data_IF_377021176007
#
_entry.id   IF_377021176007
#
_cell.length_a   1.000
_cell.length_b   1.000
_cell.length_c   1.000
_cell.angle_alpha   90.00
_cell.angle_beta   90.00
_cell.angle_gamma   90.00
#
_symmetry.space_group_name_H-M   'P 1'
#
loop_
_entity.id
_entity.type
_entity.pdbx_description
1 polymer ?
#
# COMPACT_ATOMS: atom_id res chain seq x y z
N UNK A 1 -18.92 5.61 -37.21
CA UNK A 1 -17.82 5.32 -36.08
C UNK A 1 -18.14 4.32 -35.34
N UNK A 2 -18.17 2.88 -35.08
CA UNK A 2 -18.96 2.28 -34.16
C UNK A 2 -17.45 1.43 -33.29
N UNK A 3 -17.12 2.33 -32.46
CA UNK A 3 -16.12 3.03 -31.38
C UNK A 3 -16.53 1.21 -31.16
N UNK A 4 -15.35 0.59 -31.15
CA UNK A 4 -14.90 -1.02 -30.35
C UNK A 4 -15.22 -0.61 -28.74
N UNK A 5 -16.01 -0.90 -28.35
CA UNK A 5 -16.67 -0.41 -26.65
C UNK A 5 -14.75 -1.14 -25.78
N UNK A 6 -14.05 -0.18 -25.34
CA UNK A 6 -12.71 -0.76 -24.56
C UNK A 6 -13.14 -1.32 -23.21
N UNK A 7 -12.52 -2.48 -23.01
CA UNK A 7 -12.77 -2.63 -21.18
C UNK A 7 -12.77 -1.85 -20.65
N UNK A 8 -13.96 -1.88 -20.00
CA UNK A 8 -14.49 -1.18 -18.65
C UNK A 8 -14.12 -1.79 -17.35
N UNK A 9 -14.04 -1.08 -16.12
CA UNK A 9 -14.20 -1.58 -14.87
C UNK A 9 -15.41 -1.92 -14.37
N UNK A 10 -15.92 -3.11 -13.60
CA UNK A 10 -16.92 -2.82 -12.76
C UNK A 10 -16.91 -3.43 -11.93
N UNK A 11 -17.72 -3.72 -10.84
CA UNK A 11 -17.60 -3.77 -9.11
C UNK A 11 -19.12 -4.29 -8.73
N UNK A 12 -19.04 -5.32 -7.90
CA UNK A 12 -19.69 -6.66 -7.27
C UNK A 12 -19.26 -6.25 -5.66
N UNK A 13 -20.06 -5.57 -4.61
CA UNK A 13 -20.12 -5.31 -3.17
C UNK A 13 -20.47 -6.16 -2.43
N UNK A 14 -19.44 -6.96 -1.70
CA UNK A 14 -20.26 -8.17 -1.07
C UNK A 14 -20.44 -8.15 0.73
N UNK A 15 -21.35 -7.37 0.89
CA UNK A 15 -21.46 -6.93 2.19
C UNK A 15 -21.36 -8.17 3.16
N UNK A 16 -20.06 -8.44 4.08
CA UNK A 16 -20.40 -9.51 5.17
C UNK A 16 -19.65 -8.99 6.56
N UNK A 17 -20.51 -8.42 7.11
CA UNK A 17 -19.74 -7.59 8.01
C UNK A 17 -18.99 -8.12 9.53
N UNK A 18 -18.52 -9.68 9.72
CA UNK A 18 -17.56 -10.38 10.29
C UNK A 18 -16.17 -10.00 9.42
N UNK A 19 -15.47 -9.60 10.19
CA UNK A 19 -14.08 -8.73 9.71
C UNK A 19 -13.31 -10.26 10.11
N UNK A 20 -13.43 -10.75 10.79
CA UNK A 20 -12.77 -12.34 11.41
C UNK A 20 -13.22 -13.18 10.94
N UNK A 21 -14.00 -13.31 10.04
CA UNK A 21 -14.55 -14.59 9.34
C UNK A 21 -14.06 -13.98 7.34
N UNK A 22 -13.48 -12.34 7.42
CA UNK A 22 -13.05 -12.12 5.73
C UNK A 22 -11.82 -12.98 5.48
N UNK A 23 -10.84 -13.80 5.92
CA UNK A 23 -9.63 -14.24 5.26
C UNK A 23 -10.41 -15.69 4.62
N UNK A 24 -11.18 -16.03 5.33
CA UNK A 24 -12.32 -17.54 4.89
C UNK A 24 -13.29 -16.98 3.78
N UNK A 25 -13.79 -15.69 3.62
CA UNK A 25 -14.67 -15.49 2.49
C UNK A 25 -13.73 -15.22 1.71
N UNK A 26 -12.69 -15.17 1.60
CA UNK A 26 -11.61 -14.17 0.70
C UNK A 26 -10.82 -15.23 -0.60
N UNK A 27 -10.30 -16.61 0.53
CA UNK A 27 -10.25 -17.46 0.35
C UNK A 27 -10.72 -18.89 -0.18
N UNK A 28 -12.16 -18.83 0.17
CA UNK A 28 -12.87 -19.86 -0.06
C UNK A 28 -14.11 -19.04 -0.81
N UNK A 29 -14.65 -18.02 -1.29
CA UNK A 29 -15.28 -17.39 -1.90
C UNK A 29 -14.38 -16.97 -3.32
N UNK A 30 -13.29 -15.30 -3.04
CA UNK A 30 -13.73 -14.63 -3.77
C UNK A 30 -12.54 -14.90 -4.94
N UNK A 31 -11.70 -15.67 -4.25
CA UNK A 31 -10.27 -16.52 -4.96
C UNK A 31 -11.10 -17.62 -6.33
N UNK A 32 -11.83 -18.43 -5.68
CA UNK A 32 -12.79 -19.23 -6.73
C UNK A 32 -13.50 -18.29 -7.49
N UNK A 33 -14.01 -17.51 -6.97
CA UNK A 33 -14.79 -16.13 -7.95
C UNK A 33 -13.90 -16.10 -9.04
N UNK A 34 -12.75 -15.05 -8.87
CA UNK A 34 -11.72 -14.73 -9.65
C UNK A 34 -11.15 -15.79 -10.55
N UNK A 35 -10.73 -16.99 -10.46
CA UNK A 35 -10.31 -17.81 -11.25
C UNK A 35 -11.05 -18.25 -12.28
N UNK A 36 -12.77 -18.56 -11.64
CA UNK A 36 -13.80 -18.96 -12.70
C UNK A 36 -14.00 -18.11 -13.74
N UNK A 37 -13.46 -16.64 -13.72
CA UNK A 37 -13.41 -15.63 -14.73
C UNK A 37 -12.67 -15.28 -15.07
N UNK A 38 -11.19 -15.54 -14.85
CA UNK A 38 -9.76 -15.24 -15.73
C UNK A 38 -9.90 -15.11 -16.92
N UNK A 39 -10.32 -16.16 -17.23
CA UNK A 39 -10.41 -16.16 -19.36
C UNK A 39 -11.18 -14.74 -20.00
N UNK A 40 -11.85 -14.46 -19.46
CA UNK A 40 -13.01 -13.45 -19.24
C UNK A 40 -12.66 -12.31 -19.38
N UNK A 41 -11.64 -11.61 -18.40
CA UNK A 41 -11.08 -10.29 -17.66
C UNK A 41 -9.81 -10.04 -17.98
N UNK A 42 -9.47 -8.77 -18.13
CA UNK A 42 -8.23 -8.08 -18.54
C UNK A 42 -7.52 -7.72 -17.57
N UNK A 43 -8.09 -8.00 -16.25
CA UNK A 43 -7.90 -7.66 -15.14
C UNK A 43 -8.90 -7.59 -13.56
N UNK A 44 -8.51 -8.16 -12.36
CA UNK A 44 -9.12 -8.62 -11.64
C UNK A 44 -8.73 -7.81 -9.98
N UNK A 45 -9.19 -7.51 -9.21
CA UNK A 45 -8.92 -6.64 -7.79
C UNK A 45 -9.98 -6.71 -7.08
N UNK A 46 -9.52 -7.06 -5.53
CA UNK A 46 -10.30 -6.77 -4.46
C UNK A 46 -9.64 -5.73 -3.27
N UNK A 47 -10.54 -5.10 -2.48
CA UNK A 47 -10.15 -3.98 -1.60
C UNK A 47 -11.29 -4.31 -0.56
N UNK A 48 -10.92 -3.87 0.42
CA UNK A 48 -12.06 -3.68 1.89
C UNK A 48 -12.66 -2.18 1.66
N UNK A 49 -13.60 -1.83 2.58
CA UNK A 49 -14.34 -0.89 2.47
C UNK A 49 -15.53 -0.68 3.63
N UNK A 50 -15.65 0.66 4.20
CA UNK A 50 -16.11 0.66 5.16
C UNK A 50 -17.79 1.01 4.86
N UNK A 51 -17.89 1.96 3.56
CA UNK A 51 -19.11 3.06 3.55
C UNK A 51 -20.26 2.38 3.36
N UNK A 52 -20.90 2.25 4.61
CA UNK A 52 -22.78 1.74 4.55
C UNK A 52 -22.36 0.05 5.24
N UNK A 53 -21.13 0.25 5.58
CA UNK A 53 -20.89 -1.13 6.43
C UNK A 53 -19.94 -1.89 5.55
N UNK A 54 -19.55 -2.59 6.40
CA UNK A 54 -17.82 -3.06 6.06
C UNK A 54 -18.45 -4.62 4.56
N UNK A 55 -17.97 -4.17 3.89
CA UNK A 55 -17.41 -5.28 2.61
C UNK A 55 -16.38 -5.24 1.83
N UNK A 56 -16.73 -6.10 0.69
CA UNK A 56 -15.24 -5.88 0.00
C UNK A 56 -15.89 -5.48 -1.59
N UNK A 57 -15.36 -4.87 -2.07
CA UNK A 57 -15.47 -4.37 -3.27
C UNK A 57 -14.52 -5.12 -4.65
N UNK A 58 -15.26 -6.13 -5.01
CA UNK A 58 -14.23 -6.88 -6.05
C UNK A 58 -14.83 -6.18 -7.47
N UNK A 59 -13.46 -6.16 -8.32
CA UNK A 59 -13.57 -5.45 -9.53
C UNK A 59 -13.23 -6.05 -10.94
N UNK A 60 -13.81 -5.92 -12.04
CA UNK A 60 -13.13 -6.69 -13.12
C UNK A 60 -12.94 -5.70 -14.09
N UNK A 61 -12.09 -6.19 -15.16
CA UNK A 61 -11.63 -5.27 -16.31
C UNK A 61 -12.32 -5.63 -17.34
N UNK A 62 -13.65 -5.65 -17.86
CA UNK A 62 -14.18 -6.78 -19.15
C UNK A 62 -14.75 -5.89 -20.33
N UNK A 63 -15.28 -6.42 -21.36
CA UNK A 63 -16.41 -5.42 -22.38
C UNK A 63 -17.74 -5.59 -21.49
N UNK A 64 -18.33 -4.90 -21.44
CA UNK A 64 -19.91 -5.13 -20.71
C UNK A 64 -20.91 -5.78 -21.35
N UNK A 65 -20.34 -6.39 -22.76
CA UNK A 65 -21.57 -7.64 -23.08
C UNK A 65 -20.72 -9.38 -22.28
N UNK A 66 -19.51 -8.71 -21.84
CA UNK A 66 -19.02 -10.42 -21.17
C UNK A 66 -19.36 -9.87 -19.99
N UNK A 67 -18.95 -8.87 -19.19
CA UNK A 67 -19.39 -8.80 -17.82
C UNK A 67 -21.08 -9.21 -17.73
N UNK A 68 -22.13 -9.44 -18.21
CA UNK A 68 -23.38 -9.01 -18.10
C UNK A 68 -23.56 -10.87 -18.58
N UNK A 69 -22.95 -10.90 -19.21
CA UNK A 69 -23.30 -12.35 -19.97
C UNK A 69 -22.64 -13.47 -18.79
N UNK A 70 -21.12 -13.20 -19.05
CA UNK A 70 -20.14 -14.29 -18.76
C UNK A 70 -19.93 -13.95 -16.94
N UNK A 71 -19.42 -12.61 -16.94
CA UNK A 71 -18.55 -12.81 -15.30
C UNK A 71 -19.82 -12.43 -14.24
N UNK A 72 -20.57 -11.16 -14.40
CA UNK A 72 -21.49 -10.73 -12.86
C UNK A 72 -22.13 -12.33 -12.75
N UNK A 73 -22.98 -13.00 -13.40
CA UNK A 73 -23.71 -14.12 -13.07
C UNK A 73 -22.64 -15.17 -11.89
N UNK A 74 -21.74 -15.45 -12.68
CA UNK A 74 -20.86 -16.20 -12.43
C UNK A 74 -19.96 -16.02 -10.97
N UNK A 75 -19.46 -14.79 -10.82
CA UNK A 75 -19.03 -14.35 -9.49
C UNK A 75 -20.22 -14.08 -8.68
N UNK A 76 -21.12 -13.61 -9.09
CA UNK A 76 -22.41 -13.45 -7.95
C UNK A 76 -22.91 -14.79 -7.47
N UNK A 77 -22.74 -15.63 -8.54
CA UNK A 77 -23.47 -17.02 -7.81
C UNK A 77 -22.58 -17.51 -6.61
N UNK A 78 -21.14 -17.74 -7.12
CA UNK A 78 -20.36 -18.46 -6.34
C UNK A 78 -20.23 -17.89 -4.50
N UNK A 79 -20.22 -16.16 -4.60
CA UNK A 79 -20.38 -15.55 -3.29
C UNK A 79 -21.35 -15.95 -3.18
N UNK A 80 -22.57 -15.46 -3.63
CA UNK A 80 -23.83 -16.09 -3.08
C UNK A 80 -23.86 -17.39 -2.30
N UNK A 81 -23.52 -18.44 -2.94
CA UNK A 81 -23.52 -20.03 -2.66
C UNK A 81 -22.48 -19.89 -0.99
N UNK A 82 -21.36 -18.97 -0.89
CA UNK A 82 -20.73 -19.05 -0.22
C UNK A 82 -21.34 -18.18 1.54
N UNK A 83 -22.20 -17.36 0.95
CA UNK A 83 -22.34 -16.44 2.30
C UNK A 83 -23.51 -17.49 2.48
N UNK A 84 -24.17 -17.95 1.78
CA UNK A 84 -25.89 -18.67 2.09
C UNK A 84 -24.99 -19.80 3.26
N UNK A 85 -23.95 -20.36 2.83
CA UNK A 85 -23.50 -21.14 4.00
C UNK A 85 -22.25 -20.86 5.07
N UNK A 86 -21.83 -19.57 4.56
CA UNK A 86 -21.33 -19.51 6.03
C UNK A 86 -21.37 -18.30 6.21
N UNK A 87 -22.94 -17.68 6.79
CA UNK A 87 -23.32 -16.36 6.99
C UNK A 87 -22.28 -15.54 7.92
N UNK A 88 -22.11 -14.27 7.70
CA UNK A 88 -21.81 -12.97 9.02
C UNK A 88 -23.00 -13.00 10.26
N UNK A 89 -22.81 -13.57 10.58
CA UNK A 89 -23.32 -13.43 12.43
C UNK A 89 -23.75 -11.99 13.34
N UNK A 90 -22.54 -11.46 12.81
CA UNK A 90 -22.26 -10.42 13.97
C UNK A 90 -23.15 -9.16 13.86
N UNK A 91 -23.50 -8.93 14.80
CA UNK A 91 -24.64 -7.22 14.78
C UNK A 91 -23.80 -6.14 15.13
N UNK A 92 -23.72 -5.48 13.76
CA UNK A 92 -22.90 -4.40 14.61
C UNK A 92 -23.89 -3.06 14.70
N UNK A 93 -23.62 -2.04 15.38
CA UNK A 93 -24.77 -0.93 16.11
C UNK A 93 -24.18 0.12 14.98
N UNK A 94 -25.20 0.70 13.64
CA UNK A 94 -24.29 1.46 12.86
C UNK A 94 -24.80 2.94 13.23
N UNK A 95 -25.44 3.38 14.66
CA UNK A 95 -25.29 4.37 15.47
C UNK A 95 -24.14 4.44 15.64
N UNK A 96 -23.57 3.51 16.60
CA UNK A 96 -22.48 3.92 17.26
C UNK A 96 -21.38 4.35 16.34
N UNK A 97 -21.02 3.44 15.32
CA UNK A 97 -20.21 4.08 14.54
C UNK A 97 -20.26 4.60 13.52
N UNK A 98 -21.71 5.73 13.80
CA UNK A 98 -22.27 6.86 12.69
C UNK A 98 -20.97 7.78 12.56
N UNK A 99 -20.23 8.65 13.80
CA UNK A 99 -19.53 9.64 14.22
C UNK A 99 -17.89 9.40 13.61
N UNK A 100 -17.79 7.76 14.08
CA UNK A 100 -16.22 7.15 13.28
C UNK A 100 -16.69 7.32 11.51
N UNK A 101 -17.88 7.20 11.21
CA UNK A 101 -18.21 7.13 9.75
C UNK A 101 -17.92 8.68 9.05
N UNK A 102 -18.81 9.23 10.17
CA UNK A 102 -18.45 10.83 9.61
C UNK A 102 -16.94 11.40 9.41
N UNK A 103 -16.62 11.28 10.32
CA UNK A 103 -14.86 11.55 9.97
C UNK A 103 -14.28 10.76 9.05
N UNK A 104 -14.41 9.49 8.61
CA UNK A 104 -13.82 9.03 7.85
C UNK A 104 -14.10 9.36 6.58
N UNK A 105 -15.32 10.00 6.37
CA UNK A 105 -15.96 10.53 5.05
C UNK A 105 -14.97 11.41 4.66
N UNK A 106 -14.60 12.61 5.69
CA UNK A 106 -13.71 13.71 5.67
C UNK A 106 -12.60 13.77 5.03
N UNK A 107 -11.97 12.53 5.89
CA UNK A 107 -10.57 12.49 5.89
C UNK A 107 -10.13 11.35 4.50
N UNK A 108 -11.00 10.66 3.70
CA UNK A 108 -10.88 10.15 3.12
C UNK A 108 -11.40 10.61 1.33
N UNK A 109 -12.36 11.93 1.77
CA UNK A 109 -12.73 12.93 0.94
C UNK A 109 -14.11 11.60 -0.01
N UNK A 110 -14.86 11.12 0.59
CA UNK A 110 -15.59 10.20 0.97
C UNK A 110 -17.01 11.23 0.57
N UNK A 111 -17.95 10.63 -0.92
CA UNK A 111 -19.07 11.29 -1.32
C UNK A 111 -20.20 11.17 -1.24
N UNK A 112 -20.15 9.68 -0.93
CA UNK A 112 -21.65 8.65 -0.91
C UNK A 112 -22.45 8.97 0.20
N UNK A 113 -23.40 8.30 0.13
CA UNK A 113 -24.62 8.39 1.17
C UNK A 113 -23.83 7.45 2.44
N UNK A 114 -23.48 8.10 3.79
CA UNK A 114 -22.99 7.26 5.08
C UNK A 114 -24.15 5.75 5.67
N UNK A 115 -25.49 6.41 5.18
CA UNK A 115 -26.44 5.17 5.63
C UNK A 115 -27.74 5.65 5.05
N UNK A 116 -29.09 4.79 4.70
CA UNK A 116 -28.69 3.50 5.47
C UNK A 116 -27.60 2.32 4.99
N UNK A 117 -27.36 1.59 5.96
CA UNK A 117 -26.03 0.25 5.70
C UNK A 117 -26.98 -0.35 4.54
N UNK A 118 -26.22 -0.89 3.75
CA UNK A 118 -26.40 -2.16 2.94
C UNK A 118 -26.66 -3.31 4.02
N UNK A 119 -27.62 -4.46 3.96
CA UNK A 119 -27.81 -5.44 3.94
C UNK A 119 -26.76 -6.40 4.42
N UNK A 120 -26.15 -7.07 5.48
CA UNK A 120 -25.38 -8.08 5.92
C UNK A 120 -25.63 -9.22 4.94
N UNK A 121 -24.70 -9.82 4.49
CA UNK A 121 -25.03 -11.33 3.77
C UNK A 121 -25.47 -11.09 2.19
N UNK A 122 -25.07 -10.01 1.69
CA UNK A 122 -26.07 -9.56 0.12
C UNK A 122 -24.23 -9.56 -0.23
N UNK A 123 -24.63 -9.46 -2.03
CA UNK A 123 -24.18 -9.38 -3.17
C UNK A 123 -24.64 -7.98 -4.44
N UNK A 124 -24.09 -6.82 -4.33
CA UNK A 124 -24.74 -5.43 -4.39
C UNK A 124 -23.54 -4.95 -5.89
N UNK A 125 -24.59 -4.87 -7.27
CA UNK A 125 -23.31 -4.24 -8.27
C UNK A 125 -23.61 -2.62 -7.69
N UNK A 126 -22.54 -2.37 -8.14
CA UNK A 126 -22.03 -0.73 -8.05
C UNK A 126 -21.63 -0.19 -9.27
N UNK A 127 -21.51 1.10 -9.68
CA UNK A 127 -20.52 1.77 -10.27
C UNK A 127 -18.86 1.73 -9.83
N UNK A 128 -18.31 1.11 -10.58
CA UNK A 128 -16.61 1.19 -10.29
C UNK A 128 -16.34 2.49 -10.02
N UNK A 129 -15.77 2.83 -8.67
CA UNK A 129 -15.37 4.14 -8.50
C UNK A 129 -13.91 4.17 -8.31
N UNK A 130 -13.98 5.03 -9.94
CA UNK A 130 -12.76 5.76 -10.39
C UNK A 130 -11.72 6.87 -9.20
N UNK A 131 -11.90 7.45 -7.93
CA UNK A 131 -11.97 8.23 -7.21
C UNK A 131 -11.30 9.10 -7.67
N UNK A 132 -11.11 9.48 -8.56
CA UNK A 132 -11.14 10.87 -9.71
C UNK A 132 -10.67 12.27 -8.76
N UNK A 133 -11.38 12.58 -7.65
CA UNK A 133 -11.24 13.68 -6.68
C UNK A 133 -10.69 13.31 -5.97
N UNK A 134 -9.73 12.38 -5.41
CA UNK A 134 -8.83 12.24 -5.04
C UNK A 134 -7.35 11.68 -5.69
N UNK A 135 -7.69 11.26 -6.93
CA UNK A 135 -6.38 10.66 -7.54
C UNK A 135 -5.63 11.48 -8.96
N UNK A 136 -7.06 12.40 -8.88
CA UNK A 136 -6.67 13.60 -10.11
C UNK A 136 -7.06 13.52 -11.52
N UNK A 137 -6.81 11.98 -12.20
CA UNK A 137 -6.93 11.76 -12.93
C UNK A 137 -7.48 9.87 -13.56
N UNK A 138 -8.40 9.52 -14.71
CA UNK A 138 -8.33 8.27 -15.00
C UNK A 138 -7.12 7.72 -15.13
N UNK A 139 -5.67 8.44 -15.44
CA UNK A 139 -4.71 7.52 -16.02
C UNK A 139 -3.78 6.72 -14.11
N UNK A 140 -4.23 8.11 -13.21
CA UNK A 140 -3.76 7.64 -11.83
C UNK A 140 -4.84 6.65 -11.38
N UNK A 141 -5.68 6.11 -11.82
CA UNK A 141 -6.79 5.77 -11.15
C UNK A 141 -6.63 3.98 -12.26
N UNK A 142 -6.19 3.85 -13.62
CA UNK A 142 -5.89 2.96 -14.15
C UNK A 142 -4.35 2.41 -13.69
N UNK A 143 -3.46 3.16 -12.94
CA UNK A 143 -2.16 2.80 -12.62
C UNK A 143 -2.27 2.31 -11.12
N UNK A 144 -2.85 2.15 -10.36
CA UNK A 144 -3.38 1.79 -9.01
C UNK A 144 -4.16 0.68 -9.33
N UNK A 145 -5.11 0.58 -10.11
CA UNK A 145 -5.95 -0.45 -10.47
C UNK A 145 -5.14 -1.50 -11.18
N UNK A 146 -4.09 -1.80 -12.18
CA UNK A 146 -2.91 -2.17 -12.46
C UNK A 146 -2.46 -3.12 -11.46
N UNK A 147 -1.90 -1.95 -10.86
CA UNK A 147 -0.88 -2.71 -9.31
C UNK A 147 -1.49 -3.65 -8.63
N UNK A 148 -3.19 -3.32 -7.91
CA UNK A 148 -3.62 -4.23 -7.08
C UNK A 148 -3.90 -5.24 -8.15
N UNK A 149 -4.36 -5.14 -9.34
CA UNK A 149 -4.77 -6.37 -10.45
C UNK A 149 -3.31 -7.05 -10.31
N UNK A 150 -2.39 -7.02 -10.46
CA UNK A 150 -0.84 -7.04 -10.71
C UNK A 150 -0.69 -8.02 -9.68
N UNK A 151 -1.20 -7.81 -8.36
CA UNK A 151 -1.03 -7.81 -6.89
C UNK A 151 -1.83 -8.80 -6.36
N UNK A 152 -3.04 -9.37 -6.93
CA UNK A 152 -4.06 -10.09 -6.31
C UNK A 152 -3.55 -11.54 -6.46
N UNK A 153 -3.06 -12.13 -7.02
CA UNK A 153 -2.82 -13.47 -6.88
C UNK A 153 -1.60 -13.49 -6.09
N UNK A 154 -0.58 -13.41 -5.46
CA UNK A 154 0.29 -12.62 -4.57
C UNK A 154 -0.74 -12.25 -2.99
N UNK A 155 -1.58 -11.78 -3.20
CA UNK A 155 -2.55 -11.44 -2.13
C UNK A 155 -3.20 -12.78 -1.40
N UNK A 156 -3.84 -13.49 -2.22
CA UNK A 156 -4.13 -14.73 -2.53
C UNK A 156 -3.33 -15.75 -1.64
N UNK A 157 -1.92 -15.45 -2.33
CA UNK A 157 -1.10 -16.73 -1.91
C UNK A 157 -0.73 -16.04 0.02
N UNK A 158 -0.69 -15.06 0.22
CA UNK A 158 -0.43 -13.94 1.29
C UNK A 158 -1.50 -14.55 2.55
N UNK A 159 -2.75 -14.49 1.92
CA UNK A 159 -3.89 -14.87 2.96
C UNK A 159 -4.25 -16.45 3.11
N UNK A 160 -3.37 -17.25 2.70
CA UNK A 160 -3.28 -18.83 3.10
C UNK A 160 -2.16 -18.88 3.68
N UNK A 161 -0.66 -18.45 3.39
CA UNK A 161 0.15 -18.08 4.38
C UNK A 161 -0.20 -17.21 6.00
N UNK A 162 -1.14 -16.47 5.97
CA UNK A 162 -1.85 -15.62 7.35
C UNK A 162 -2.44 -17.05 8.47
N UNK A 163 -2.47 -17.77 7.25
CA UNK A 163 -3.11 -18.74 8.75
C UNK A 163 -2.37 -19.38 9.54
N UNK A 164 -1.24 -19.18 9.21
CA UNK A 164 0.45 -20.00 10.04
C UNK A 164 1.25 -18.89 10.34
N UNK A 165 0.95 -17.29 10.00
CA UNK A 165 2.28 -16.68 10.54
C UNK A 165 1.56 -15.32 10.74
N UNK A 166 1.69 -14.15 11.42
CA UNK A 166 1.37 -13.02 12.01
C UNK A 166 1.20 -12.29 11.10
N UNK A 167 0.36 -11.38 11.10
CA UNK A 167 0.25 -9.89 9.43
C UNK A 167 1.45 -9.49 10.02
N UNK A 168 1.43 -9.06 10.86
CA UNK A 168 2.48 -7.90 11.65
C UNK A 168 4.30 -8.60 10.87
N UNK A 169 4.50 -9.67 11.18
CA UNK A 169 6.07 -10.22 10.26
C UNK A 169 5.60 -9.77 8.83
N UNK A 170 4.67 -10.31 8.23
CA UNK A 170 4.95 -10.25 6.52
C UNK A 170 4.94 -9.06 6.44
N UNK A 171 4.05 -8.04 7.12
CA UNK A 171 4.19 -6.73 6.78
C UNK A 171 5.44 -6.01 7.22
N UNK A 172 6.24 -6.16 8.25
CA UNK A 172 7.43 -5.83 8.30
C UNK A 172 8.60 -6.33 7.27
N UNK A 173 8.37 -7.48 6.76
CA UNK A 173 9.12 -7.94 5.49
C UNK A 173 8.45 -7.33 4.21
N UNK A 174 7.63 -7.06 3.69
CA UNK A 174 7.03 -6.10 3.12
C UNK A 174 7.10 -4.72 2.56
N UNK A 175 7.68 -4.14 4.12
CA UNK A 175 7.86 -2.82 4.36
C UNK A 175 9.23 -2.78 4.25
N UNK A 176 10.26 -3.18 4.70
CA UNK A 176 12.09 -3.32 4.21
C UNK A 176 11.72 -3.51 2.75
N UNK A 177 10.93 -4.53 2.28
CA UNK A 177 11.34 -4.76 0.73
C UNK A 177 10.79 -3.83 -0.18
N UNK A 178 10.08 -2.94 0.55
CA UNK A 178 9.81 -1.83 -0.76
C UNK A 178 10.76 -1.17 -0.63
N UNK A 179 11.19 -0.75 0.72
CA UNK A 179 11.98 0.31 1.04
C UNK A 179 13.16 0.20 0.51
N UNK A 180 14.18 -1.22 0.58
CA UNK A 180 15.51 -1.20 0.24
C UNK A 180 14.95 -1.49 -1.85
N UNK A 181 13.89 -2.03 -2.08
CA UNK A 181 13.09 -2.25 -3.88
C UNK A 181 13.26 -1.54 -4.71
N UNK A 182 12.58 -0.57 -3.82
CA UNK A 182 12.18 1.34 -4.72
C UNK A 182 13.43 1.75 -4.23
N UNK A 183 14.07 2.37 -3.68
CA UNK A 183 15.18 2.77 -3.34
C UNK A 183 16.34 2.72 -4.38
N UNK A 184 16.99 3.74 -4.78
CA UNK A 184 18.49 4.22 -5.13
C UNK A 184 19.43 3.01 -5.03
N UNK A 185 20.05 2.67 -5.73
CA UNK A 185 21.18 2.09 -5.47
C UNK A 185 22.79 3.35 -5.70
N UNK A 186 22.78 3.61 -4.95
CA UNK A 186 24.16 4.94 -4.93
C UNK A 186 25.52 4.16 -4.92
N UNK A 187 26.08 4.26 -5.65
CA UNK A 187 27.49 3.97 -5.82
C UNK A 187 28.72 4.18 -4.63
N UNK A 188 27.89 4.89 -3.15
CA UNK A 188 28.58 5.28 -2.27
C UNK A 188 28.83 3.85 -1.46
N UNK A 189 28.32 2.86 -1.76
CA UNK A 189 28.73 1.47 -1.15
C UNK A 189 27.43 1.36 0.23
N UNK A 190 26.54 1.92 0.47
CA UNK A 190 25.70 1.86 1.50
C UNK A 190 24.37 0.92 0.76
N UNK A 191 24.00 0.33 1.71
CA UNK A 191 22.13 -0.69 1.12
C UNK A 191 21.68 0.71 1.10
N UNK A 192 20.77 0.12 -0.02
CA UNK A 192 19.48 0.74 -0.82
C UNK A 192 18.56 1.34 0.35
N UNK A 193 18.40 0.21 1.47
CA UNK A 193 17.38 0.46 2.62
C UNK A 193 17.64 1.65 3.52
N UNK A 194 19.20 1.62 3.49
CA UNK A 194 19.57 3.04 4.56
C UNK A 194 18.40 4.05 3.71
N UNK A 195 18.14 4.40 2.77
CA UNK A 195 16.93 5.67 2.05
C UNK A 195 16.19 5.21 2.14
N UNK A 196 15.50 4.40 1.69
CA UNK A 196 13.98 3.92 1.70
C UNK A 196 13.75 4.25 3.23
N UNK A 197 14.07 4.13 4.22
CA UNK A 197 13.73 4.23 5.90
C UNK A 197 13.32 5.42 6.26
N UNK A 198 13.87 6.19 5.34
CA UNK A 198 13.33 7.85 5.16
C UNK A 198 11.70 7.75 5.23
N UNK A 199 11.72 7.44 4.47
CA UNK A 199 10.46 7.56 4.41
C UNK A 199 9.11 6.48 5.59
N UNK A 200 9.70 5.41 6.21
CA UNK A 200 9.10 4.63 7.13
C UNK A 200 9.19 5.43 8.46
N UNK A 201 10.19 6.39 8.53
CA UNK A 201 10.23 7.01 9.86
C UNK A 201 9.79 8.52 9.91
N UNK A 202 9.35 8.61 8.57
CA UNK A 202 8.25 9.67 8.08
C UNK A 202 7.09 9.44 8.65
N UNK A 203 6.58 7.75 7.55
CA UNK A 203 5.15 7.70 8.14
C UNK A 203 4.87 7.32 9.91
N UNK A 204 6.59 6.96 10.46
CA UNK A 204 5.67 6.77 11.86
C UNK A 204 5.91 7.84 12.59
N UNK A 205 6.31 8.95 12.05
CA UNK A 205 7.02 10.06 13.09
C UNK A 205 4.77 11.07 12.92
N UNK A 206 4.55 10.71 11.34
CA UNK A 206 3.55 11.56 11.26
C UNK A 206 2.32 10.83 11.77
N UNK A 207 2.60 9.88 12.10
CA UNK A 207 1.64 9.13 12.91
C UNK A 207 1.20 9.31 14.48
N UNK A 208 2.48 9.50 14.83
CA UNK A 208 2.70 9.87 16.52
C UNK A 208 2.33 11.46 16.62
N UNK A 209 2.90 12.34 15.63
CA UNK A 209 2.07 13.45 15.65
C UNK A 209 1.12 14.02 15.68
N UNK A 210 0.05 12.88 15.47
CA UNK A 210 -1.19 13.22 15.19
C UNK A 210 -2.33 12.49 16.85
N UNK A 211 -1.12 11.60 17.49
CA UNK A 211 -1.85 11.09 18.53
C UNK A 211 -2.42 11.84 19.85
N UNK A 212 -3.12 11.19 20.48
CA UNK A 212 -3.60 12.10 22.20
C UNK A 212 -2.65 12.33 22.75
N UNK A 213 -1.19 11.88 22.72
CA UNK A 213 -0.11 11.31 23.36
C UNK A 213 0.97 10.89 22.68
N UNK A 214 1.71 11.98 22.13
CA UNK A 214 2.79 11.68 20.69
C UNK A 214 4.30 11.33 22.08
N UNK A 215 4.25 11.46 22.76
CA UNK A 215 5.20 11.19 23.77
C UNK A 215 4.98 9.75 24.40
N UNK A 216 3.94 9.68 24.90
CA UNK A 216 3.59 7.95 25.66
C UNK A 216 3.99 7.55 24.85
N UNK A 217 3.39 7.66 23.39
CA UNK A 217 3.62 6.35 22.16
C UNK A 217 4.46 6.29 21.94
N UNK A 218 5.84 7.32 21.67
CA UNK A 218 7.11 7.09 21.27
C UNK A 218 7.84 6.23 22.11
N UNK A 219 7.36 6.28 23.55
CA UNK A 219 8.24 5.41 24.77
C UNK A 219 7.63 4.32 25.06
N UNK A 220 6.53 3.84 24.33
CA UNK A 220 6.03 2.42 24.38
C UNK A 220 6.16 1.99 23.13
N UNK A 221 6.68 2.82 21.95
CA UNK A 221 7.36 2.20 20.39
C UNK A 221 8.49 1.71 20.54
N UNK A 222 9.52 2.72 21.54
CA UNK A 222 11.17 2.46 21.95
C UNK A 222 11.05 1.26 23.07
N UNK A 223 10.48 0.89 24.06
CA UNK A 223 10.45 0.07 24.50
C UNK A 223 9.99 -1.74 23.88
N UNK A 224 8.92 -1.35 23.05
CA UNK A 224 8.66 -1.93 22.25
C UNK A 224 9.72 -2.61 21.08
N UNK A 225 9.77 -2.11 20.90
CA UNK A 225 11.79 -2.23 19.58
C UNK A 225 12.63 -2.61 20.89
N UNK A 226 13.28 -2.28 21.71
CA UNK A 226 14.53 -2.63 22.70
C UNK A 226 13.89 -4.18 22.86
N UNK A 227 12.49 -4.60 23.37
CA UNK A 227 12.22 -5.98 23.73
C UNK A 227 12.82 -7.24 22.61
N UNK A 228 12.39 -6.45 21.06
CA UNK A 228 12.60 -7.17 19.59
C UNK A 228 13.52 -6.97 18.92
N UNK A 229 14.66 -6.24 19.17
CA UNK A 229 15.62 -5.75 18.28
C UNK A 229 17.12 -7.27 17.49
N UNK A 230 17.12 -7.63 19.13
CA UNK A 230 18.01 -8.91 18.05
C UNK A 230 17.00 -9.59 17.20
N UNK A 231 15.78 -9.26 17.11
CA UNK A 231 15.29 -10.34 16.34
C UNK A 231 14.48 -9.53 14.76
N UNK A 232 14.09 -8.76 15.43
CA UNK A 232 13.82 -7.71 13.56
C UNK A 232 15.04 -7.77 13.42
N UNK A 233 16.16 -7.61 13.89
CA UNK A 233 17.55 -6.83 13.04
C UNK A 233 17.92 -8.02 12.27
N UNK A 234 17.41 -9.87 12.99
CA UNK A 234 18.10 -10.96 12.88
C UNK A 234 17.14 -10.93 11.06
N UNK A 235 15.53 -11.31 10.88
CA UNK A 235 14.94 -10.65 10.40
C UNK A 235 15.25 -9.90 9.03
N UNK A 236 15.28 -8.60 9.23
CA UNK A 236 15.90 -7.66 8.22
C UNK A 236 17.21 -8.29 7.44
N UNK A 237 18.04 -8.74 7.92
CA UNK A 237 19.07 -9.38 7.39
C UNK A 237 18.36 -10.30 6.64
N UNK A 238 17.64 -11.69 6.92
CA UNK A 238 17.45 -12.17 5.81
C UNK A 238 16.61 -11.84 4.74
N UNK A 239 15.66 -10.66 4.56
CA UNK A 239 15.22 -9.86 3.82
C UNK A 239 16.00 -9.16 2.75
N UNK A 240 17.48 -8.79 3.25
CA UNK A 240 18.52 -8.32 2.63
C UNK A 240 19.10 -8.85 1.76
N UNK A 241 19.21 -10.62 2.11
CA UNK A 241 20.10 -11.94 2.03
C UNK A 241 19.17 -11.76 0.85
N UNK A 242 17.61 -12.32 1.07
CA UNK A 242 17.01 -12.38 0.07
C UNK A 242 16.69 -11.47 -1.25
N UNK A 243 17.27 -9.86 -1.30
CA UNK A 243 17.08 -9.26 -1.90
C UNK A 243 18.32 -9.14 -2.99
N UNK A 244 19.54 -9.49 -2.15
CA UNK A 244 21.28 -9.55 -2.53
C UNK A 244 20.81 -10.92 -3.80
N UNK A 245 20.15 -11.82 -3.76
CA UNK A 245 20.30 -13.10 -4.75
C UNK A 245 20.13 -12.50 -5.87
N UNK A 246 20.21 -12.95 -6.39
CA UNK A 246 20.11 -12.80 -8.61
C UNK A 246 18.46 -13.20 -8.75
N UNK A 247 17.56 -12.15 -9.60
CA UNK A 247 16.74 -12.90 -10.15
C UNK A 247 16.53 -14.02 -10.68
N UNK A 248 15.39 -15.17 -10.66
CA UNK A 248 15.73 -15.65 -10.98
C UNK A 248 16.36 -17.19 -10.33
N UNK A 249 16.79 -16.55 -9.23
CA UNK A 249 17.04 -17.82 -8.06
C UNK A 249 15.81 -18.23 -7.30
N UNK A 250 15.41 -19.51 -7.13
CA UNK A 250 14.52 -20.08 -5.95
C UNK A 250 15.21 -19.71 -4.68
N UNK A 251 14.39 -19.52 -3.85
CA UNK A 251 14.43 -19.31 -2.47
C UNK A 251 15.05 -20.23 -2.23
N UNK A 252 16.18 -20.83 -1.30
CA UNK A 252 16.39 -22.20 -0.93
C UNK A 252 15.06 -22.79 0.24
N UNK A 253 14.87 -23.91 0.01
CA UNK A 253 14.14 -24.76 0.76
C UNK A 253 13.79 -24.04 2.53
N UNK A 254 12.83 -23.48 3.37
CA UNK A 254 13.33 -22.74 4.86
C UNK A 254 13.82 -21.41 4.72
N UNK A 255 13.97 -20.95 3.39
CA UNK A 255 14.23 -19.59 3.72
C UNK A 255 12.89 -17.90 4.75
N UNK A 256 13.29 -18.49 6.05
CA UNK A 256 12.56 -17.26 6.69
C UNK A 256 11.80 -16.61 6.48
N UNK A 257 12.02 -15.88 5.41
CA UNK A 257 11.10 -14.65 4.46
C UNK A 257 10.22 -15.24 3.51
N UNK A 258 9.14 -14.90 3.63
CA UNK A 258 8.31 -15.38 2.36
C UNK A 258 7.98 -14.11 1.43
N UNK A 259 7.73 -14.15 0.14
CA UNK A 259 7.27 -13.33 -0.92
C UNK A 259 8.04 -11.75 -1.05
N UNK A 260 9.15 -11.98 -1.17
CA UNK A 260 10.41 -10.63 -0.43
C UNK A 260 10.67 -10.24 -2.28
N UNK A 261 11.06 -11.57 -2.74
CA UNK A 261 11.56 -11.30 -4.62
C UNK A 261 10.19 -11.26 -5.29
N UNK A 262 8.78 -11.41 -4.81
CA UNK A 262 7.72 -11.87 -5.79
C UNK A 262 7.12 -10.09 -5.64
N UNK A 263 7.21 -9.89 -4.36
CA UNK A 263 7.15 -8.13 -4.38
C UNK A 263 8.07 -7.13 -4.35
N UNK A 264 9.09 -7.17 -4.59
CA UNK A 264 10.44 -6.94 -5.04
C UNK A 264 10.05 -6.28 -6.64
N UNK A 265 10.01 -7.89 -7.19
CA UNK A 265 9.05 -7.59 -8.69
C UNK A 265 8.27 -7.03 -9.18
N UNK A 266 6.99 -6.83 -8.10
CA UNK A 266 6.32 -5.87 -8.09
C UNK A 266 6.08 -4.44 -8.33
N UNK A 267 7.06 -3.60 -6.53
CA UNK A 267 7.54 -2.78 -6.41
C UNK A 267 8.30 -2.31 -7.78
N UNK A 268 9.47 -2.64 -7.84
CA UNK A 268 9.91 -2.19 -9.34
C UNK A 268 9.17 -2.12 -10.66
N UNK A 269 8.48 -2.98 -10.64
CA UNK A 269 7.51 -2.84 -12.22
C UNK A 269 6.83 -1.77 -12.09
N UNK A 270 6.12 -1.81 -11.13
CA UNK A 270 5.39 -0.40 -11.13
C UNK A 270 5.78 1.17 -10.76
N UNK A 271 7.06 1.13 -10.01
CA UNK A 271 7.84 2.26 -10.16
C UNK A 271 8.27 2.26 -11.50
N UNK A 272 8.65 1.60 -12.11
CA UNK A 272 9.21 1.92 -13.54
C UNK A 272 7.55 2.06 -14.70
N UNK A 273 6.71 1.86 -14.25
CA UNK A 273 5.43 2.28 -15.16
C UNK A 273 4.94 3.67 -14.98
N UNK A 274 5.24 3.85 -13.47
CA UNK A 274 4.57 5.07 -13.14
C UNK A 274 5.52 6.62 -13.01
N UNK A 275 6.86 6.38 -12.53
CA UNK A 275 7.90 7.40 -13.32
C UNK A 275 7.81 8.10 -14.48
N UNK A 276 7.63 7.27 -15.51
CA UNK A 276 7.83 8.08 -16.74
C UNK A 276 6.37 9.65 -16.59
N UNK A 277 4.95 8.82 -16.39
CA UNK A 277 3.90 9.21 -15.89
C UNK A 277 3.89 10.21 -15.32
N UNK A 278 4.72 10.10 -14.57
CA UNK A 278 5.19 11.08 -13.19
C UNK A 278 5.56 12.12 -13.96
N UNK A 279 6.33 12.11 -14.53
CA UNK A 279 7.56 13.29 -15.00
C UNK A 279 6.88 14.01 -16.20
N UNK A 280 6.00 13.35 -17.29
CA UNK A 280 5.28 14.07 -18.08
C UNK A 280 4.17 14.72 -17.26
N UNK A 281 3.71 14.49 -16.02
CA UNK A 281 2.41 15.30 -15.54
C UNK A 281 1.15 14.23 -15.58
N UNK A 282 1.58 13.45 -16.57
CA UNK A 282 0.26 12.90 -16.70
C UNK A 282 -1.13 12.22 -15.33
N UNK A 283 0.24 11.87 -14.37
CA UNK A 283 0.11 11.26 -13.12
C UNK A 283 0.26 12.11 -11.70
N UNK A 284 -0.45 12.72 -10.82
CA UNK A 284 0.16 14.19 -9.81
C UNK A 284 -0.18 12.98 -8.42
N UNK A 285 0.86 13.20 -7.23
CA UNK A 285 0.44 13.07 -6.65
C UNK A 285 0.22 14.25 -5.44
N UNK A 286 -0.86 15.21 -6.45
CA UNK A 286 -1.20 16.53 -5.43
C UNK A 286 -2.46 16.01 -5.13
N UNK A 287 -3.01 15.37 -5.47
CA UNK A 287 -4.74 15.26 -5.20
C UNK A 287 -4.74 14.59 -3.72
N UNK A 288 -4.08 13.87 -3.17
CA UNK A 288 -3.51 13.65 -1.76
C UNK A 288 -3.15 14.82 -1.11
N UNK A 289 -2.84 16.00 -1.38
CA UNK A 289 -2.76 17.01 -0.67
C UNK A 289 -4.04 18.16 -0.34
N UNK A 290 -4.92 17.29 -1.11
CA UNK A 290 -6.25 18.34 -0.85
C UNK A 290 -7.08 17.82 0.50
N UNK A 291 -6.35 16.39 0.72
CA UNK A 291 -7.23 15.77 1.83
C UNK A 291 -7.34 16.39 2.95
N UNK A 292 -8.36 16.62 3.88
CA UNK A 292 -7.74 17.06 5.50
C UNK A 292 -7.51 15.98 6.02
N UNK A 293 -6.72 16.90 6.82
CA UNK A 293 -5.66 16.62 7.77
C UNK A 293 -6.11 16.36 9.27
N UNK A 294 -5.67 15.11 10.11
CA UNK A 294 -5.70 15.51 11.46
C UNK A 294 -5.08 16.47 12.00
N UNK A 295 -5.33 17.44 13.15
CA UNK A 295 -4.49 18.04 13.50
C UNK A 295 -3.27 17.72 14.02
N UNK A 296 -2.00 18.58 13.43
CA UNK A 296 -0.46 18.09 14.28
C UNK A 296 -0.79 18.89 15.23
N UNK A 297 -0.44 17.12 16.68
CA UNK A 297 -0.39 18.08 18.15
C UNK A 297 1.46 18.32 18.44
N UNK A 298 2.34 17.54 18.00
CA UNK A 298 3.73 17.34 17.86
C UNK A 298 4.47 17.52 16.61
N UNK A 299 5.16 18.82 15.87
CA UNK A 299 5.87 18.08 14.92
C UNK A 299 7.54 17.42 15.57
N UNK A 300 7.40 16.18 14.52
CA UNK A 300 9.25 15.64 14.74
C UNK A 300 9.87 16.46 14.54
N UNK A 301 11.28 15.84 15.06
CA UNK A 301 12.93 16.56 14.59
C UNK A 301 12.78 15.89 12.91
N UNK A 302 12.55 14.89 12.77
CA UNK A 302 12.20 14.62 11.12
C UNK A 302 11.75 15.77 10.30
N UNK A 303 10.21 15.83 10.96
CA UNK A 303 9.50 16.80 9.64
C UNK A 303 9.89 18.44 10.03
N UNK A 304 10.67 18.29 11.17
CA UNK A 304 10.94 19.54 11.67
C UNK A 304 12.30 19.93 10.09
N UNK A 305 13.15 19.42 10.35
CA UNK A 305 14.29 19.47 9.22
C UNK A 305 13.37 19.10 7.52
N UNK A 306 12.65 18.21 7.46
CA UNK A 306 12.01 18.11 6.16
C UNK A 306 11.07 19.42 5.88
N UNK A 307 10.57 20.08 6.56
CA UNK A 307 10.01 21.76 6.60
C UNK A 307 11.26 23.12 6.28
N UNK A 308 12.22 22.37 6.49
CA UNK A 308 13.02 23.63 6.74
C UNK A 308 13.54 24.46 5.03
N UNK A 309 13.60 25.20 5.05
CA UNK A 309 14.24 25.82 3.50
C UNK A 309 16.47 25.46 3.09
N UNK A 310 16.32 24.57 2.93
CA UNK A 310 17.66 23.88 2.42
C UNK A 310 17.22 23.40 0.49
N UNK A 311 16.68 23.94 0.08
CA UNK A 311 16.84 23.04 -1.41
C UNK A 311 16.22 22.24 -1.81
N UNK A 312 15.87 21.18 -0.71
CA UNK A 312 15.04 19.86 -0.87
C UNK A 312 13.93 20.29 -1.40
N UNK A 313 13.10 21.06 -1.35
CA UNK A 313 11.38 21.52 -2.03
C UNK A 313 11.44 21.02 -3.09
N UNK A 314 12.08 20.62 -3.68
CA UNK A 314 12.32 20.99 -5.43
C UNK A 314 12.65 18.89 -5.62
N UNK A 315 13.41 18.45 -4.64
CA UNK A 315 13.36 17.14 -4.52
C UNK A 315 11.96 16.02 -4.19
N UNK A 316 11.17 17.17 -3.35
CA UNK A 316 10.36 16.33 -2.59
C UNK A 316 9.18 16.31 -3.36
N UNK A 317 9.17 17.19 -4.30
CA UNK A 317 7.54 17.80 -4.86
C UNK A 317 7.47 17.88 -6.20
N UNK A 318 9.00 18.08 -7.21
CA UNK A 318 9.15 17.77 -8.38
C UNK A 318 10.13 16.71 -8.85
N UNK A 319 10.38 16.34 -7.97
CA UNK A 319 11.21 14.93 -8.75
C UNK A 319 10.30 13.71 -8.85
N UNK A 320 10.61 13.14 -10.43
CA UNK A 320 9.34 11.71 -10.77
C UNK A 320 9.83 10.74 -9.94
N UNK A 321 11.21 10.74 -9.73
CA UNK A 321 12.05 9.64 -9.38
C UNK A 321 11.57 9.24 -8.12
N UNK A 322 11.68 10.77 -7.10
CA UNK A 322 11.07 10.26 -5.34
C UNK A 322 9.53 10.17 -5.56
N UNK A 323 8.55 10.80 -5.90
CA UNK A 323 7.49 10.81 -6.49
C UNK A 323 7.16 9.13 -7.12
N UNK A 324 7.95 8.96 -7.77
CA UNK A 324 7.21 7.15 -7.76
C UNK A 324 7.69 6.48 -6.53
N UNK A 325 9.11 6.60 -5.86
CA UNK A 325 8.77 6.03 -4.75
C UNK A 325 8.15 6.12 -4.09
N UNK A 326 7.39 7.32 -3.67
CA UNK A 326 6.32 7.74 -2.82
C UNK A 326 5.04 7.12 -3.20
N UNK A 327 4.85 6.89 -4.46
CA UNK A 327 3.88 6.24 -4.96
C UNK A 327 3.75 4.91 -4.90
N UNK A 328 4.56 3.96 -5.04
CA UNK A 328 4.69 2.57 -4.42
C UNK A 328 5.33 2.23 -3.09
N UNK A 329 5.48 3.09 -2.47
CA UNK A 329 5.26 3.30 -0.58
C UNK A 329 3.44 3.44 -0.20
N UNK A 330 2.83 4.27 -0.89
CA UNK A 330 1.69 4.29 -1.01
C UNK A 330 0.66 2.95 -1.34
N UNK A 331 1.29 2.65 -2.15
CA UNK A 331 0.80 1.07 -2.97
C UNK A 331 1.02 -0.02 -1.66
N UNK A 332 1.98 0.41 -1.43
CA UNK A 332 2.28 -1.22 0.40
C UNK A 332 1.63 -0.65 1.35
N UNK A 333 1.18 0.11 1.41
CA UNK A 333 0.24 0.58 2.46
C UNK A 333 -1.48 0.36 2.11
N UNK A 334 -1.38 0.99 0.92
CA UNK A 334 -3.20 -0.18 0.32
C UNK A 334 -3.12 -1.26 0.48
N UNK A 335 -1.89 -2.04 0.03
CA UNK A 335 -1.82 -3.48 0.18
C UNK A 335 -1.79 -3.96 1.04
N UNK A 336 -1.06 -3.39 2.29
CA UNK A 336 -1.32 -3.93 3.79
C UNK A 336 -2.77 -3.53 4.30
N UNK A 337 -3.43 -2.87 4.01
CA UNK A 337 -4.70 -2.83 4.55
C UNK A 337 -5.44 -3.62 4.09
N UNK A 338 -5.41 -4.02 2.62
CA UNK A 338 -6.10 -5.29 1.93
C UNK A 338 -5.83 -6.50 2.34
N UNK A 339 -4.54 -6.87 3.45
CA UNK A 339 -4.14 -7.99 3.81
C UNK A 339 -4.93 -7.98 5.50
N UNK A 340 -5.13 -6.70 6.07
CA UNK A 340 -6.21 -6.66 7.20
C UNK A 340 -5.59 -5.79 7.90
N UNK A 341 -4.42 -4.78 7.68
CA UNK A 341 -3.43 -4.29 8.77
C UNK A 341 -4.09 -3.19 9.56
N UNK A 342 -4.62 -3.35 10.46
CA UNK A 342 -5.39 -1.73 11.22
C UNK A 342 -4.31 -0.38 10.81
N UNK A 343 -4.82 1.11 10.44
CA UNK A 343 -3.79 2.02 10.93
C UNK A 343 -2.84 2.40 11.66
N UNK A 344 -3.53 2.01 12.60
CA UNK A 344 -2.76 2.04 13.93
C UNK A 344 -1.52 1.28 14.25
N UNK A 345 -1.69 -0.16 13.73
CA UNK A 345 -0.89 -1.16 13.68
C UNK A 345 0.60 -0.23 12.77
N UNK A 346 -0.09 -0.26 11.37
CA UNK A 346 0.49 0.45 10.52
C UNK A 346 1.86 1.83 11.05
N UNK A 347 1.28 2.35 11.85
CA UNK A 347 2.12 3.67 12.51
C UNK A 347 3.32 3.08 13.83
N UNK A 348 3.07 1.79 14.19
CA UNK A 348 4.10 0.89 15.02
C UNK A 348 4.55 0.41 14.40
N UNK A 349 4.57 -0.11 13.21
CA UNK A 349 4.65 -1.39 12.45
C UNK A 349 6.40 -0.34 11.64
N UNK A 350 6.15 0.86 10.81
CA UNK A 350 6.92 1.53 10.57
C UNK A 350 8.30 2.16 11.63
N UNK A 351 7.43 2.46 12.64
CA UNK A 351 8.78 2.95 13.74
C UNK A 351 9.52 1.44 14.16
N UNK A 352 8.93 0.35 13.98
CA UNK A 352 9.72 -0.98 14.45
C UNK A 352 11.23 -0.78 12.96
N UNK A 353 10.25 -0.93 12.07
CA UNK A 353 11.49 -1.35 10.34
C UNK A 353 12.10 -0.21 10.45
N UNK A 354 11.80 1.25 10.58
CA UNK A 354 12.95 2.44 10.48
C UNK A 354 14.05 2.33 11.68
N UNK A 355 13.85 1.85 13.19
CA UNK A 355 14.69 1.67 14.49
C UNK A 355 15.47 0.03 14.01
N UNK A 356 14.70 -0.67 13.09
CA UNK A 356 15.52 -1.94 12.87
C UNK A 356 17.05 -1.61 11.32
N UNK A 357 16.48 -0.59 10.71
CA UNK A 357 16.90 -0.56 10.08
C UNK A 357 18.14 0.49 10.55
N UNK A 358 18.55 1.34 11.62
CA UNK A 358 18.85 2.18 12.28
C UNK A 358 19.75 1.37 13.16
N UNK A 359 19.46 0.30 13.59
CA UNK A 359 19.99 -0.69 14.70
C UNK A 359 21.17 -1.58 13.70
N UNK A 360 20.50 -2.44 12.34
CA UNK A 360 21.67 -2.90 11.41
C UNK A 360 22.63 -2.49 11.09
N UNK A 361 22.37 -1.24 10.76
CA UNK A 361 23.49 -0.66 9.87
C UNK A 361 24.39 0.93 10.55
N UNK A 362 23.84 0.79 12.00
CA UNK A 362 24.19 2.18 12.73
C UNK A 362 23.93 3.52 12.31
N UNK A 363 22.98 3.12 11.63
CA UNK A 363 22.49 4.57 10.74
C UNK A 363 21.55 5.57 11.82
N UNK A 364 21.02 6.68 11.11
CA UNK A 364 20.13 7.45 11.60
C UNK A 364 19.52 8.03 10.86
N UNK A 365 17.90 8.05 10.48
CA UNK A 365 17.30 8.43 9.23
C UNK A 365 17.48 10.11 9.51
N UNK A 366 17.00 10.60 10.89
CA UNK A 366 16.94 12.14 10.89
C UNK A 366 18.55 12.58 10.27
N UNK A 367 20.11 11.43 10.82
CA UNK A 367 21.31 12.18 10.58
C UNK A 367 21.72 11.83 9.20
N UNK A 368 21.13 11.36 8.34
CA UNK A 368 21.36 10.48 7.08
C UNK A 368 20.16 11.53 6.40
N UNK A 369 19.59 12.08 6.32
CA UNK A 369 18.57 12.87 6.06
C UNK A 369 18.96 14.07 5.89
N UNK A 370 19.83 15.08 7.24
CA UNK A 370 20.35 16.12 7.41
C UNK A 370 21.88 16.35 6.44
N UNK A 371 22.12 14.85 6.35
CA UNK A 371 23.72 15.49 5.24
C UNK A 371 22.79 15.42 3.53
N UNK A 372 21.94 14.78 3.48
CA UNK A 372 21.57 14.78 2.36
C UNK A 372 20.93 16.66 1.79
N UNK A 373 20.68 17.09 2.85
CA UNK A 373 19.90 18.39 3.07
C UNK A 373 21.07 19.29 2.55
N UNK A 374 22.12 18.89 3.93
CA UNK A 374 23.39 20.26 4.26
C UNK A 374 24.73 19.48 3.24
N UNK A 375 24.80 18.32 2.04
CA UNK A 375 25.58 18.52 1.48
C UNK A 375 25.26 19.11 -0.51
N UNK A 376 24.76 20.42 -0.21
CA UNK A 376 24.82 21.03 -1.68
C UNK A 376 26.55 21.47 -2.19
N UNK A 377 26.88 20.53 -2.61
CA UNK A 377 28.72 20.70 -2.77
C UNK A 377 28.91 21.53 -4.41
N UNK A 378 27.61 22.43 -4.48
CA UNK A 378 27.99 23.66 -5.66
C UNK A 378 28.24 22.96 -6.70
N UNK A 379 27.76 21.65 -7.21
CA UNK A 379 27.35 21.01 -8.51
C UNK A 379 26.53 20.99 -9.14
N UNK A 380 26.82 21.45 -10.32
CA UNK A 380 25.27 21.95 -11.54
C UNK A 380 24.21 21.29 -11.30
N UNK A 381 24.15 20.23 -10.51
CA UNK A 381 23.22 19.03 -10.59
C UNK A 381 23.33 17.46 -9.76
N UNK A 382 22.34 17.43 -8.55
CA UNK A 382 22.39 16.76 -7.47
C UNK A 382 22.29 15.33 -7.95
N UNK A 383 23.45 14.14 -7.20
CA UNK A 383 23.84 12.88 -7.73
C UNK A 383 22.36 12.19 -8.09
N UNK A 384 20.98 12.59 -7.06
CA UNK A 384 19.98 11.73 -7.32
C UNK A 384 19.41 12.21 -8.51
N UNK A 385 18.91 13.17 -9.47
CA UNK A 385 19.05 13.70 -10.74
C UNK A 385 19.07 12.54 -11.61
N UNK A 386 20.74 12.61 -11.77
CA UNK A 386 21.15 11.66 -12.69
C UNK A 386 20.80 10.19 -12.64
N UNK A 387 20.93 9.81 -11.79
CA UNK A 387 20.49 8.32 -10.92
C UNK A 387 18.93 8.38 -11.77
N UNK A 388 18.16 8.91 -10.94
CA UNK A 388 17.00 8.66 -11.60
C UNK A 388 16.48 8.66 -12.90
N UNK A 389 17.24 9.60 -14.01
CA UNK A 389 17.26 9.46 -15.49
C UNK A 389 17.68 8.05 -15.58
N UNK A 390 18.94 7.69 -15.34
CA UNK A 390 19.73 6.22 -15.62
C UNK A 390 18.87 5.25 -15.26
N UNK A 391 18.13 5.03 -14.17
CA UNK A 391 17.15 4.03 -14.04
C UNK A 391 16.27 3.99 -14.94
N UNK A 392 15.67 5.23 -15.03
CA UNK A 392 13.95 5.37 -15.77
C UNK A 392 14.34 4.97 -17.34
N UNK A 393 15.39 4.95 -17.97
CA UNK A 393 16.35 4.56 -18.74
C UNK A 393 16.63 3.17 -19.70
N UNK A 394 16.17 2.59 -18.29
CA UNK A 394 16.91 0.77 -17.99
C UNK A 394 18.73 0.67 -17.53
N UNK A 395 19.54 1.43 -17.70
CA UNK A 395 20.68 1.68 -18.21
C UNK A 395 21.40 1.33 -16.34
N UNK A 396 20.38 1.01 -15.55
CA UNK A 396 20.81 0.83 -14.24
C UNK A 396 19.50 -0.43 -13.69
#
# INVERSE_FOLDING_TARGET
MTGSAGASWYSLHVHHHDEAAEPELILGAVRPAFASVEAWVRGAWFGRHWLRGPHLRLNFRTEETTWRAQVHPRVRSIVTDYLRAHPSTVRLDSAALAPVHERLAELEMETGPLGPWVADNTVVERPYDHRLHVLGSLRASELLAGFLSDTTDLTFRMYEYLRTAPLSVLALDLMWTTAAAAAIPFEDGRAPIERGVLSLRSHADAFLSRTHDPAAYLTRFDERFGRQEAALGARLREVEAALAEPEGTEPPPGSGVAFVREWARAVRRHQRIAQPLLASGEVSMGGAALAPRMPTRRTSEFHRLLLSDHGHRDFLVDDAWFASFRLVMNYLYLHLNRLGLAPVDRGLLCHLASRAVESVHGTSAVASFARYVAESDGSEEPAWRRIGTEWAEGTR
#
